data_IF_616011578290
#
_entry.id   IF_616011578290
#
_cell.length_a   1.000
_cell.length_b   1.000
_cell.length_c   1.000
_cell.angle_alpha   90.00
_cell.angle_beta   90.00
_cell.angle_gamma   90.00
#
_symmetry.space_group_name_H-M   'P 1'
#
loop_
_entity.id
_entity.type
_entity.pdbx_description
1 polymer ?
#
# COMPACT_ATOMS: atom_id res chain seq x y z
N UNK A 1 3.24 -6.23 -14.98
CA UNK A 1 3.74 -7.14 -14.20
C UNK A 1 5.07 -6.88 -14.43
N UNK A 2 6.06 -7.14 -13.25
CA UNK A 2 7.58 -6.34 -13.69
C UNK A 2 8.15 -8.20 -13.57
N UNK A 3 9.51 -8.29 -14.09
CA UNK A 3 10.40 -9.21 -14.35
C UNK A 3 11.45 -9.38 -13.34
N UNK A 4 11.62 -9.11 -12.49
CA UNK A 4 12.74 -8.62 -11.43
C UNK A 4 12.49 -9.45 -10.01
N UNK A 5 13.70 -9.53 -9.75
CA UNK A 5 13.73 -10.42 -8.16
C UNK A 5 13.79 -8.77 -7.20
N UNK A 6 13.48 -8.57 -6.30
CA UNK A 6 14.03 -7.10 -5.34
C UNK A 6 15.64 -7.90 -4.65
N UNK A 7 15.61 -8.69 -4.94
CA UNK A 7 17.27 -9.07 -4.39
C UNK A 7 18.39 -8.97 -5.60
N UNK A 8 17.64 -8.68 -6.78
CA UNK A 8 18.27 -8.77 -8.21
C UNK A 8 18.34 -7.19 -8.00
N UNK A 9 17.79 -6.12 -7.73
CA UNK A 9 17.57 -4.69 -7.68
C UNK A 9 18.43 -4.07 -6.77
N UNK A 10 18.89 -4.85 -5.73
CA UNK A 10 19.56 -4.41 -4.34
C UNK A 10 20.71 -4.63 -4.92
N UNK A 11 21.41 -6.30 -5.87
CA UNK A 11 22.47 -6.06 -6.83
C UNK A 11 23.26 -5.39 -7.04
N UNK A 12 22.19 -4.64 -8.30
CA UNK A 12 22.35 -3.46 -8.93
C UNK A 12 21.95 -1.86 -9.01
N UNK A 13 21.39 -2.28 -7.27
CA UNK A 13 21.29 -0.68 -7.35
C UNK A 13 21.75 -0.76 -5.88
N UNK A 14 23.23 -0.40 -5.50
CA UNK A 14 23.68 -0.87 -3.95
C UNK A 14 23.04 0.67 -3.02
N UNK A 15 22.52 1.60 -3.86
CA UNK A 15 21.72 2.82 -2.98
C UNK A 15 20.56 2.37 -2.45
N UNK A 16 19.95 1.78 -3.03
CA UNK A 16 18.24 1.56 -2.39
C UNK A 16 18.54 0.67 -0.95
N UNK A 17 17.68 1.30 0.01
CA UNK A 17 16.92 0.49 1.06
C UNK A 17 16.25 -0.50 1.07
N UNK A 18 16.34 -1.44 2.13
CA UNK A 18 15.76 -2.36 2.30
C UNK A 18 14.51 -1.84 3.85
N UNK A 19 13.37 -1.49 3.61
CA UNK A 19 12.50 -1.39 5.05
C UNK A 19 13.29 -2.39 5.93
N UNK A 20 13.18 -1.90 6.90
CA UNK A 20 13.28 -3.00 8.08
C UNK A 20 12.10 -3.11 8.98
N UNK A 21 11.16 -3.84 8.22
CA UNK A 21 10.11 -3.62 8.54
C UNK A 21 9.69 -5.04 7.97
N UNK A 22 9.04 -6.37 9.68
CA UNK A 22 8.11 -7.01 8.46
C UNK A 22 6.54 -6.79 8.15
N UNK A 23 6.94 -6.62 6.64
CA UNK A 23 5.45 -6.74 6.23
C UNK A 23 4.46 -8.06 6.29
N UNK A 24 3.15 -7.58 6.14
CA UNK A 24 2.11 -8.69 5.95
C UNK A 24 1.30 -8.29 4.81
N UNK A 25 0.97 -9.33 3.57
CA UNK A 25 0.32 -9.22 2.32
C UNK A 25 -0.82 -9.46 2.68
N UNK A 26 -1.63 -8.75 2.14
CA UNK A 26 -3.25 -9.03 2.62
C UNK A 26 -4.11 -9.17 0.87
N UNK A 27 -3.66 -8.41 0.52
CA UNK A 27 -4.51 -8.05 -1.18
C UNK A 27 -3.84 -9.72 -2.03
N UNK A 28 -4.41 -9.42 -3.30
CA UNK A 28 -4.24 -10.65 -4.12
C UNK A 28 -2.94 -10.29 -5.04
N UNK A 29 -2.10 -9.29 -5.25
CA UNK A 29 -1.17 -8.83 -5.48
C UNK A 29 -0.08 -8.52 -4.32
N UNK A 30 0.89 -9.75 -4.62
CA UNK A 30 1.88 -9.93 -3.89
C UNK A 30 2.97 -8.94 -3.81
N UNK A 31 3.42 -8.44 -5.29
CA UNK A 31 4.75 -7.96 -5.42
C UNK A 31 4.42 -6.92 -6.55
N UNK A 32 4.72 -5.88 -6.13
CA UNK A 32 4.25 -4.28 -7.03
C UNK A 32 5.16 -3.34 -6.68
N UNK A 33 5.71 -2.22 -7.57
CA UNK A 33 6.62 -1.01 -7.43
C UNK A 33 5.50 -0.10 -8.10
N UNK A 34 6.44 0.78 -8.28
CA UNK A 34 6.44 2.40 -8.53
C UNK A 34 6.36 3.19 -7.55
N UNK A 35 6.25 4.94 -8.13
CA UNK A 35 6.41 5.63 -7.26
C UNK A 35 5.71 5.57 -6.25
N UNK A 36 6.54 6.24 -5.21
CA UNK A 36 5.45 6.79 -3.21
C UNK A 36 5.33 7.40 -3.32
N UNK A 37 3.84 7.79 -3.02
CA UNK A 37 3.21 9.16 -2.27
C UNK A 37 2.58 8.69 -0.80
N UNK A 38 3.41 9.97 -0.19
CA UNK A 38 3.20 9.32 1.08
C UNK A 38 1.91 10.05 2.12
N UNK A 39 1.12 9.55 3.13
CA UNK A 39 0.49 10.41 3.75
C UNK A 39 0.64 10.44 5.09
N UNK A 40 0.18 10.79 5.85
CA UNK A 40 0.34 10.83 7.49
C UNK A 40 -1.35 10.95 8.03
N UNK A 41 -1.74 9.91 8.74
CA UNK A 41 -3.27 9.72 8.94
C UNK A 41 -3.10 8.45 10.17
N UNK A 42 -2.52 9.33 11.64
CA UNK A 42 -2.89 9.08 12.72
C UNK A 42 -4.46 8.43 13.24
N UNK A 43 -4.74 7.31 13.04
CA UNK A 43 -6.21 7.10 13.28
C UNK A 43 -7.43 7.76 12.95
N UNK A 44 -6.74 7.99 11.56
CA UNK A 44 -8.34 9.05 10.69
C UNK A 44 -8.03 8.74 9.53
N UNK A 45 -8.76 7.85 8.56
CA UNK A 45 -8.66 7.35 7.06
C UNK A 45 -9.13 8.69 6.47
N UNK A 46 -9.50 9.91 6.70
CA UNK A 46 -9.76 10.92 5.91
C UNK A 46 -8.93 11.13 4.81
N UNK A 47 -7.50 11.32 4.99
CA UNK A 47 -6.33 11.56 4.18
C UNK A 47 -6.26 10.63 3.07
N UNK A 48 -6.57 9.17 3.44
CA UNK A 48 -6.23 8.22 2.96
C UNK A 48 -7.37 8.19 1.81
N UNK A 49 -8.64 8.43 2.00
CA UNK A 49 -9.49 8.24 1.16
C UNK A 49 -9.33 9.62 0.06
N UNK A 50 -9.26 10.87 0.38
CA UNK A 50 -8.97 11.92 -0.43
C UNK A 50 -7.70 11.91 -1.00
N UNK A 51 -6.68 10.83 -0.83
CA UNK A 51 -5.65 10.95 -1.62
C UNK A 51 -6.14 9.68 -2.71
N UNK A 52 -7.11 8.45 -2.60
CA UNK A 52 -7.12 7.25 -3.17
C UNK A 52 -8.55 7.52 -4.12
N UNK A 53 -9.31 8.86 -3.78
CA UNK A 53 -9.79 9.49 -5.01
C UNK A 53 -9.34 10.25 -5.98
N UNK A 54 -7.97 10.65 -6.01
CA UNK A 54 -7.15 10.86 -7.28
C UNK A 54 -6.90 9.84 -8.17
N UNK A 55 -6.48 9.90 -9.05
CA UNK A 55 -5.63 9.20 -9.86
C UNK A 55 -3.96 8.59 -9.69
N UNK A 56 -4.12 7.51 -8.93
CA UNK A 56 -3.04 6.84 -8.89
C UNK A 56 -1.74 6.94 -9.80
N UNK A 57 -2.21 6.84 -10.92
CA UNK A 57 -1.13 6.49 -12.29
C UNK A 57 -0.12 5.71 -11.91
N UNK A 58 -0.10 4.67 -11.14
CA UNK A 58 0.56 3.53 -10.91
C UNK A 58 1.24 3.48 -9.89
N UNK A 59 0.96 4.48 -9.12
CA UNK A 59 1.50 4.89 -7.98
C UNK A 59 1.41 3.85 -6.70
N UNK A 60 2.73 4.27 -5.48
CA UNK A 60 2.34 3.22 -4.48
C UNK A 60 1.63 3.76 -3.36
N UNK A 61 0.57 4.09 -2.38
CA UNK A 61 -0.09 5.37 -1.48
C UNK A 61 0.92 4.54 0.04
N UNK A 62 1.75 5.18 0.74
CA UNK A 62 2.57 4.64 1.35
C UNK A 62 1.57 5.93 2.44
N UNK A 63 0.82 4.78 3.78
CA UNK A 63 0.19 5.47 4.42
C UNK A 63 0.99 5.15 6.22
N UNK A 64 1.56 6.30 6.84
CA UNK A 64 2.20 6.16 8.46
C UNK A 64 0.77 6.61 9.55
N UNK A 65 0.00 5.30 9.60
CA UNK A 65 -0.80 5.64 10.78
C UNK A 65 -0.23 5.56 11.91
N UNK A 66 1.13 5.62 12.49
CA UNK A 66 1.80 5.65 13.58
C UNK A 66 1.80 4.28 14.19
N UNK A 67 1.49 3.07 12.92
CA UNK A 67 1.64 1.87 14.06
C UNK A 67 0.04 1.73 15.16
N UNK A 68 -1.10 2.47 14.89
CA UNK A 68 -1.99 2.42 16.01
C UNK A 68 -2.64 1.44 15.52
N UNK A 69 -3.35 0.60 16.90
CA UNK A 69 -4.21 -0.90 16.69
C UNK A 69 -5.46 -0.04 16.84
N UNK A 70 -5.63 0.96 17.06
CA UNK A 70 -7.13 1.78 18.00
C UNK A 70 -8.07 1.24 16.45
N UNK A 71 -7.84 1.82 15.43
CA UNK A 71 -8.97 1.49 14.08
C UNK A 71 -8.48 1.21 12.99
N UNK A 72 -8.96 0.81 11.91
CA UNK A 72 -8.54 0.69 10.80
C UNK A 72 -8.59 1.68 9.63
N UNK A 73 -7.48 1.53 9.08
CA UNK A 73 -7.26 3.05 7.76
C UNK A 73 -7.67 2.50 6.59
N UNK A 74 -7.95 1.24 6.48
CA UNK A 74 -8.00 0.85 5.07
C UNK A 74 -9.36 -0.55 5.41
N UNK A 75 -10.19 -0.30 4.04
CA UNK A 75 -10.62 -1.56 4.48
C UNK A 75 -11.61 -1.90 2.54
N UNK A 76 -12.37 -2.82 2.74
CA UNK A 76 -12.74 -3.25 1.48
C UNK A 76 -12.91 -1.92 0.01
N UNK A 77 -13.57 -0.68 0.91
CA UNK A 77 -14.41 0.39 -0.01
C UNK A 77 -13.00 1.05 -0.04
N UNK A 78 -11.52 1.29 0.45
CA UNK A 78 -10.61 2.07 0.58
C UNK A 78 -10.21 1.11 -0.68
N UNK A 79 -10.07 -0.27 -0.32
CA UNK A 79 -8.70 -0.74 -1.40
C UNK A 79 -10.07 -0.72 -2.83
N UNK A 80 -10.79 -0.96 -3.22
CA UNK A 80 -11.51 -1.12 -4.36
C UNK A 80 -11.25 0.47 -4.82
N UNK A 81 -11.22 1.63 -4.33
CA UNK A 81 -11.41 2.99 -4.65
C UNK A 81 -9.69 3.04 -5.34
N UNK A 82 -8.75 2.01 -4.53
CA UNK A 82 -7.39 2.29 -5.30
C UNK A 82 -7.03 1.46 -6.05
N UNK A 83 -7.88 0.82 -6.67
CA UNK A 83 -7.66 -0.32 -7.69
C UNK A 83 -8.42 0.73 -8.81
N UNK A 84 -9.89 1.33 -8.54
CA UNK A 84 -10.57 1.98 -9.75
C UNK A 84 -10.16 3.13 -10.16
N UNK A 85 -8.74 3.74 -9.71
CA UNK A 85 -8.36 5.32 -9.83
C UNK A 85 -6.73 4.84 -10.15
N UNK A 86 -6.41 3.43 -10.49
CA UNK A 86 -4.89 2.80 -11.20
C UNK A 86 -3.71 3.27 -9.88
N UNK A 87 -4.48 2.75 -8.55
CA UNK A 87 -3.23 2.76 -7.52
C UNK A 87 -2.49 1.27 -7.93
N UNK A 88 -1.53 1.51 -7.43
CA UNK A 88 -0.71 0.17 -8.16
C UNK A 88 -0.98 -0.78 -6.61
N UNK A 89 -0.29 -0.17 -5.44
CA UNK A 89 -0.59 -0.96 -3.88
C UNK A 89 -1.04 0.27 -3.34
N UNK A 90 -0.62 -0.21 -1.97
CA UNK A 90 -0.66 0.36 -0.44
C UNK A 90 -0.29 0.16 0.69
N UNK A 91 0.76 0.37 1.01
CA UNK A 91 1.80 0.03 2.10
C UNK A 91 1.01 0.81 3.40
N UNK A 92 0.99 -0.02 4.64
CA UNK A 92 0.26 0.76 5.56
C UNK A 92 0.40 0.36 7.28
N UNK A 93 1.61 1.47 7.07
CA UNK A 93 1.66 1.15 8.98
C UNK A 93 0.89 1.41 10.48
N UNK A 94 -0.38 0.64 10.38
CA UNK A 94 -0.94 0.36 11.24
C UNK A 94 -2.50 -0.59 10.61
N UNK A 95 -3.45 -0.92 10.61
CA UNK A 95 -4.77 -1.94 10.98
C UNK A 95 -5.14 -1.64 10.01
N UNK A 96 -5.68 -2.54 8.94
CA UNK A 96 -6.80 -2.94 8.49
C UNK A 96 -7.96 -3.77 8.44
N UNK A 97 -8.95 -3.29 7.68
CA UNK A 97 -10.27 -4.45 8.02
C UNK A 97 -10.62 -5.34 6.72
N UNK A 98 -11.60 -6.17 6.88
CA UNK A 98 -12.10 -6.43 5.76
C UNK A 98 -11.12 -7.68 4.95
N UNK A 99 -10.18 -7.94 5.98
CA UNK A 99 -8.97 -8.51 5.10
C UNK A 99 -9.33 -10.11 4.53
N UNK A 100 -10.52 -10.40 4.98
CA UNK A 100 -10.85 -12.27 3.85
C UNK A 100 -11.62 -11.37 2.74
N UNK A 101 -11.92 -10.05 2.54
CA UNK A 101 -12.47 -9.91 1.16
C UNK A 101 -11.26 -9.18 0.72
N UNK A 102 -10.39 -8.27 1.00
CA UNK A 102 -9.07 -7.80 0.70
C UNK A 102 -8.55 -8.73 0.18
N UNK A 103 -7.97 -10.21 -0.03
CA UNK A 103 -7.15 -11.05 -0.08
C UNK A 103 -7.46 -11.59 -1.62
N UNK A 104 -8.42 -11.36 -2.02
CA UNK A 104 -9.27 -11.64 -3.44
C UNK A 104 -9.03 -10.65 -4.51
N UNK A 105 -8.93 -9.39 -3.83
CA UNK A 105 -8.96 -8.35 -4.46
C UNK A 105 -7.78 -7.98 -5.55
N UNK A 106 -7.68 -7.67 -6.67
CA UNK A 106 -6.47 -6.78 -7.46
C UNK A 106 -5.48 -5.91 -7.09
N UNK A 107 -5.44 -5.89 -5.75
CA UNK A 107 -4.55 -4.78 -5.36
C UNK A 107 -3.47 -5.01 -4.26
#
# INVERSE_FOLDING_TARGET
MHLFATADLLDDHPEAEVLPLKLISYGNITSFFGETITVLAPEDNSFVRETLESNGKGKVLVVDGGGSLNCALLGDRLASLAIDNNWRGVLLNGCIRDSAIIKDMPI
#
